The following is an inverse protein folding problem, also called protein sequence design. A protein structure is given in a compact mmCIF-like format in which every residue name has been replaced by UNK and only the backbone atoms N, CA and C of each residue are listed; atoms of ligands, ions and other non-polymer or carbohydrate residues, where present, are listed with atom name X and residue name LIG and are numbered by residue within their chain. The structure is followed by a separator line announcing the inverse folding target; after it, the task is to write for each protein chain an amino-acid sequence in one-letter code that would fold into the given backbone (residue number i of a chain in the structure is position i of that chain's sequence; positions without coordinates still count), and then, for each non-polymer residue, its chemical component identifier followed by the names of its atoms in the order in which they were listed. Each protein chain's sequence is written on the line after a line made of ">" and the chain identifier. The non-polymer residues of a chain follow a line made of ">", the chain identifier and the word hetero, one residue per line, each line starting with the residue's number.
data_IF_807724598841
#
_entry.id   IF_807724598841
#
_cell.length_a   1.000
_cell.length_b   1.000
_cell.length_c   1.000
_cell.angle_alpha   90.00
_cell.angle_beta   90.00
_cell.angle_gamma   90.00
#
_symmetry.space_group_name_H-M   'P 1'
#
loop_
_entity.id
_entity.type
_entity.pdbx_description
1 polymer ?
#
# COMPACT_ATOMS: atom_id res chain seq x y z
N UNK A 1 8.80 36.81 2.95
CA UNK A 1 7.91 35.63 1.83
C UNK A 1 6.37 36.61 1.74
N UNK A 2 5.69 36.35 0.76
CA UNK A 2 4.76 37.44 0.60
C UNK A 2 3.52 36.31 0.43
N UNK A 3 3.25 34.88 0.48
CA UNK A 3 2.62 33.91 0.50
C UNK A 3 2.23 33.24 1.84
N UNK A 4 1.33 32.62 2.34
CA UNK A 4 1.31 31.95 3.33
C UNK A 4 1.04 30.34 2.68
N UNK A 5 1.44 28.95 4.21
CA UNK A 5 0.82 27.76 4.53
C UNK A 5 -0.57 28.03 3.83
N UNK A 6 -1.35 28.60 4.43
CA UNK A 6 -2.81 28.40 3.92
C UNK A 6 -3.09 28.75 2.83
N UNK A 7 -2.57 29.65 2.11
CA UNK A 7 -2.81 29.56 0.41
C UNK A 7 -2.02 28.51 -0.48
N UNK A 8 -1.14 27.95 0.10
CA UNK A 8 -0.06 26.80 -0.24
C UNK A 8 -1.40 25.60 -0.04
N UNK A 9 -2.00 25.26 1.19
CA UNK A 9 -3.27 24.36 1.12
C UNK A 9 -4.25 24.94 0.17
N UNK A 10 -4.29 25.52 0.11
CA UNK A 10 -5.86 25.93 -1.01
C UNK A 10 -5.68 25.71 -2.01
N UNK A 11 -4.28 25.84 -2.51
CA UNK A 11 -3.74 25.61 -3.66
C UNK A 11 -4.04 23.76 -4.16
N UNK A 12 -3.24 23.31 -2.82
CA UNK A 12 -2.67 21.95 -3.06
C UNK A 12 -4.27 21.41 -2.77
N UNK A 13 -5.13 21.68 -2.46
CA UNK A 13 -6.52 20.93 -2.18
C UNK A 13 -7.65 21.16 -3.43
N UNK A 14 -7.16 22.12 -3.97
CA UNK A 14 -8.02 22.66 -5.24
C UNK A 14 -7.11 21.91 -6.33
N UNK A 15 -5.91 21.81 -6.34
CA UNK A 15 -5.30 20.66 -7.85
C UNK A 15 -5.71 19.30 -7.52
N UNK A 16 -5.80 18.94 -6.27
CA UNK A 16 -6.21 17.40 -5.82
C UNK A 16 -7.60 17.30 -6.45
N UNK A 17 -8.74 17.88 -5.97
CA UNK A 17 -10.12 18.16 -6.25
C UNK A 17 -10.40 18.70 -7.44
N UNK A 18 -9.57 19.06 -8.32
CA UNK A 18 -10.09 19.66 -9.64
C UNK A 18 -10.76 20.92 -9.72
N UNK A 19 -11.68 21.04 -8.76
CA UNK A 19 -12.28 22.13 -8.49
C UNK A 19 -12.46 23.01 -7.03
N UNK A 20 -12.93 24.17 -7.25
CA UNK A 20 -13.28 25.14 -5.90
C UNK A 20 -13.66 24.21 -4.94
N UNK A 21 -14.94 24.37 -5.25
CA UNK A 21 -16.07 23.67 -4.84
C UNK A 21 -15.88 22.50 -3.62
N UNK A 22 -15.15 21.16 -4.99
CA UNK A 22 -15.11 20.20 -3.83
C UNK A 22 -14.17 20.38 -3.29
N UNK A 23 -12.80 21.37 -3.21
CA UNK A 23 -11.84 21.53 -2.33
C UNK A 23 -12.34 22.52 -1.19
N UNK A 24 -13.33 23.14 -1.42
CA UNK A 24 -14.22 23.99 0.00
C UNK A 24 -14.69 23.39 0.50
N UNK A 25 -15.52 22.20 0.12
CA UNK A 25 -16.32 20.74 0.66
C UNK A 25 -14.89 20.42 1.76
N UNK A 26 -14.14 19.88 1.50
CA UNK A 26 -13.01 19.16 2.08
C UNK A 26 -12.70 19.38 3.12
N UNK A 27 -11.87 21.05 2.70
CA UNK A 27 -11.40 21.27 4.01
C UNK A 27 -12.20 22.54 4.95
N UNK A 28 -13.40 22.35 4.76
CA UNK A 28 -14.64 22.86 5.43
C UNK A 28 -14.68 24.49 5.26
N UNK A 29 -14.04 25.22 4.27
CA UNK A 29 -14.34 26.48 4.08
C UNK A 29 -15.31 27.37 2.68
N UNK A 30 -15.12 28.59 2.84
CA UNK A 30 -16.41 28.83 1.59
C UNK A 30 -15.15 28.99 -0.07
N UNK A 31 -15.79 28.44 -0.95
CA UNK A 31 -15.02 28.48 -2.24
C UNK A 31 -14.57 29.91 -2.59
N UNK A 32 -15.67 30.97 -2.19
CA UNK A 32 -14.97 32.34 -2.73
C UNK A 32 -13.15 32.73 -1.70
N UNK A 33 -13.13 32.12 -0.77
CA UNK A 33 -11.84 32.43 0.25
C UNK A 33 -10.79 31.15 -0.45
N UNK A 34 -11.31 30.16 -0.69
CA UNK A 34 -9.99 29.46 -1.67
C UNK A 34 -10.09 30.34 -3.15
N UNK A 35 -10.99 30.69 -4.33
CA UNK A 35 -10.64 31.51 -5.28
C UNK A 35 -9.67 32.93 -5.30
N UNK A 36 -10.31 33.29 -3.89
CA UNK A 36 -9.50 34.95 -3.74
C UNK A 36 -7.95 34.30 -3.14
N UNK A 37 -7.64 32.99 -1.88
CA UNK A 37 -6.39 32.44 -1.74
C UNK A 37 -5.60 32.56 -3.24
N UNK A 38 -5.87 31.45 -3.91
CA UNK A 38 -5.52 30.96 -5.37
C UNK A 38 -5.28 32.48 -6.17
N UNK A 39 -6.00 33.39 -6.36
CA UNK A 39 -5.68 34.48 -7.26
C UNK A 39 -4.34 35.29 -6.40
N UNK A 40 -4.52 35.65 -5.46
CA UNK A 40 -3.38 36.27 -4.76
C UNK A 40 -2.36 35.14 -4.63
N UNK A 41 -2.25 33.90 -4.42
CA UNK A 41 -1.13 33.22 -4.68
C UNK A 41 -0.28 33.10 -6.09
N UNK A 42 -1.27 33.32 -7.09
CA UNK A 42 -0.76 33.34 -8.72
C UNK A 42 -0.40 34.76 -8.61
N UNK A 43 -0.86 35.97 -8.38
CA UNK A 43 -0.65 37.24 -8.12
C UNK A 43 1.12 37.37 -7.41
N UNK A 44 1.16 36.79 -6.41
CA UNK A 44 2.33 36.92 -5.85
C UNK A 44 3.46 36.22 -6.68
N UNK A 45 3.56 34.73 -6.69
CA UNK A 45 4.63 34.36 -7.65
C UNK A 45 4.55 34.58 -9.34
N UNK A 46 3.44 35.36 -9.79
CA UNK A 46 4.15 36.19 -11.30
C UNK A 46 3.07 35.01 -11.85
N UNK A 47 2.92 33.82 -11.57
CA UNK A 47 2.52 32.79 -12.59
C UNK A 47 0.85 32.56 -12.23
N UNK A 48 0.27 32.13 -13.72
CA UNK A 48 -0.89 31.42 -13.89
C UNK A 48 -0.59 29.89 -13.30
N UNK A 49 -1.56 29.19 -12.11
CA UNK A 49 -1.50 27.98 -11.84
C UNK A 49 -2.70 26.75 -12.16
N UNK A 50 -3.91 27.50 -12.48
CA UNK A 50 -4.88 26.92 -13.24
C UNK A 50 -5.15 27.37 -14.17
N UNK A 51 -5.48 26.97 -15.48
CA UNK A 51 -6.47 26.58 -16.47
C UNK A 51 -8.08 26.70 -16.61
N UNK A 52 -8.94 27.56 -16.08
CA UNK A 52 -10.19 27.83 -16.20
C UNK A 52 -10.70 27.00 -17.88
N UNK A 53 -11.14 25.88 -17.94
CA UNK A 53 -11.92 25.09 -19.47
C UNK A 53 -13.25 24.99 -18.67
N UNK A 54 -13.93 25.68 -19.32
CA UNK A 54 -15.52 25.68 -19.77
C UNK A 54 -16.20 24.38 -19.91
N UNK A 55 -16.84 24.02 -18.92
CA UNK A 55 -17.54 22.83 -18.85
C UNK A 55 -16.83 21.55 -18.33
N UNK A 56 -15.33 21.77 -17.36
CA UNK A 56 -14.44 20.81 -17.70
C UNK A 56 -13.81 20.75 -16.08
N UNK A 57 -14.25 21.48 -15.83
CA UNK A 57 -13.42 22.12 -14.65
C UNK A 57 -12.05 22.98 -14.53
N UNK A 58 -11.13 22.81 -13.11
CA UNK A 58 -9.99 23.27 -13.23
C UNK A 58 -9.02 22.61 -13.39
N UNK A 59 -8.21 22.57 -14.43
CA UNK A 59 -6.54 22.02 -14.70
C UNK A 59 -5.56 22.93 -14.62
N UNK A 60 -4.54 22.03 -13.99
CA UNK A 60 -3.43 22.51 -13.92
C UNK A 60 -2.36 23.34 -15.17
N UNK A 61 -1.49 24.54 -15.12
CA UNK A 61 -1.01 24.88 -15.59
C UNK A 61 0.00 24.25 -16.17
N UNK A 62 1.75 24.35 -16.93
CA UNK A 62 2.60 23.51 -16.90
C UNK A 62 2.95 23.94 -15.36
N UNK A 63 3.67 25.20 -15.06
CA UNK A 63 4.03 25.78 -13.82
C UNK A 63 3.18 25.42 -12.30
N UNK A 64 2.15 25.12 -12.62
CA UNK A 64 1.11 24.62 -11.55
C UNK A 64 1.37 23.60 -11.69
N UNK A 65 1.78 22.35 -11.96
CA UNK A 65 1.80 20.95 -11.84
C UNK A 65 3.55 20.81 -11.33
N UNK A 66 4.56 21.90 -11.68
CA UNK A 66 5.75 21.73 -11.33
C UNK A 66 5.64 21.98 -9.58
N UNK A 67 4.79 23.51 -9.17
CA UNK A 67 4.89 23.91 -8.19
C UNK A 67 4.01 23.16 -7.19
N UNK A 68 3.35 22.50 -7.60
CA UNK A 68 2.09 21.19 -6.80
C UNK A 68 3.39 20.17 -6.15
N UNK A 69 4.20 19.95 -6.55
CA UNK A 69 5.04 18.57 -5.81
C UNK A 69 5.75 19.70 -5.25
N UNK A 70 6.29 21.14 -4.93
CA UNK A 70 7.38 21.95 -3.77
C UNK A 70 6.02 22.30 -3.41
N UNK A 71 5.12 22.10 -2.97
CA UNK A 71 4.01 22.65 -2.38
C UNK A 71 3.36 21.86 -1.19
N UNK A 72 3.55 20.39 -2.28
CA UNK A 72 3.66 19.70 -0.95
C UNK A 72 4.43 19.31 -0.18
N UNK A 73 5.84 19.09 -0.61
CA UNK A 73 7.27 19.27 -0.04
C UNK A 73 6.92 20.22 0.96
N UNK A 74 6.37 21.53 0.60
CA UNK A 74 7.08 22.63 1.49
C UNK A 74 5.51 22.40 2.70
N UNK A 75 4.80 22.16 2.74
CA UNK A 75 3.25 21.24 3.54
C UNK A 75 3.89 20.54 4.37
N UNK A 76 4.61 19.48 3.74
CA UNK A 76 5.33 18.08 5.07
C UNK A 76 6.14 18.76 5.32
N UNK A 77 6.93 19.64 5.44
CA UNK A 77 8.26 19.98 6.05
C UNK A 77 7.39 21.22 7.16
N UNK A 78 6.59 22.14 6.77
CA UNK A 78 5.88 22.82 8.10
C UNK A 78 5.29 21.92 8.97
N UNK A 79 4.88 20.50 8.37
CA UNK A 79 4.42 19.77 9.56
C UNK A 79 5.42 18.99 10.29
N UNK A 80 6.63 18.80 9.67
CA UNK A 80 7.49 18.49 10.56
C UNK A 80 8.49 19.58 11.34
N UNK A 81 7.88 21.08 11.27
CA UNK A 81 8.17 21.50 12.76
C UNK A 81 7.15 21.28 14.09
N UNK A 82 5.85 21.38 13.79
CA UNK A 82 4.62 20.68 14.87
C UNK A 82 5.67 19.27 15.43
N UNK A 83 6.05 18.65 14.38
CA UNK A 83 6.60 16.98 14.84
C UNK A 83 7.86 17.70 15.73
N UNK A 84 8.94 18.05 15.46
CA UNK A 84 10.12 18.41 16.22
C UNK A 84 9.90 19.22 17.55
N UNK A 85 9.01 20.02 17.64
CA UNK A 85 8.39 20.65 18.61
C UNK A 85 7.59 19.74 19.70
N UNK A 86 6.83 18.77 19.18
CA UNK A 86 6.58 17.19 19.77
C UNK A 86 7.22 16.44 20.01
N UNK A 87 8.70 16.62 19.45
CA UNK A 87 10.18 15.47 20.26
C UNK A 87 10.46 16.24 21.41
N UNK A 88 10.59 17.36 21.59
CA UNK A 88 10.71 18.08 22.72
C UNK A 88 9.92 17.93 24.00
N UNK A 89 8.97 17.03 23.91
CA UNK A 89 7.49 16.40 24.76
C UNK A 89 7.69 15.09 24.58
N UNK A 90 7.38 14.32 25.87
CA UNK A 90 7.75 13.09 25.84
C UNK A 90 6.11 12.26 25.32
N UNK A 91 5.69 12.54 24.05
CA UNK A 91 4.48 12.63 23.41
C UNK A 91 4.51 12.05 22.15
N UNK A 92 4.07 10.90 22.23
CA UNK A 92 3.93 10.32 20.16
C UNK A 92 2.71 11.49 20.19
N UNK A 93 2.36 12.22 18.97
CA UNK A 93 1.34 12.67 18.56
C UNK A 93 2.02 13.22 17.27
N UNK A 94 0.67 13.22 16.71
CA UNK A 94 0.69 13.56 14.90
C UNK A 94 0.15 13.10 14.32
N UNK A 95 0.24 13.32 12.97
CA UNK A 95 -0.47 12.46 11.63
C UNK A 95 0.66 11.54 10.96
N UNK A 96 0.23 10.51 10.47
CA UNK A 96 0.94 9.60 9.72
C UNK A 96 0.42 9.05 8.69
N UNK A 97 0.65 9.49 7.57
CA UNK A 97 0.55 8.74 6.16
C UNK A 97 1.05 7.46 6.14
N UNK A 98 -0.02 6.39 6.00
CA UNK A 98 0.72 5.53 6.19
C UNK A 98 0.19 4.63 4.55
N UNK A 99 0.92 4.37 3.82
CA UNK A 99 0.59 3.57 2.53
C UNK A 99 0.20 2.06 3.00
N UNK A 100 -0.24 1.23 2.43
CA UNK A 100 -0.16 -0.44 2.33
C UNK A 100 -0.58 -0.62 1.50
N UNK A 101 0.07 -2.07 1.29
CA UNK A 101 -0.10 -2.79 -0.26
C UNK A 101 -1.50 -3.47 -0.96
N UNK A 102 -2.31 -3.49 -1.46
CA UNK A 102 -3.66 -3.97 -1.43
C UNK A 102 -4.19 -5.01 -1.61
N UNK A 103 -2.94 -6.22 -1.57
CA UNK A 103 -3.59 -7.18 -1.45
C UNK A 103 -3.16 -7.84 0.26
N UNK A 104 -2.84 -7.25 1.11
CA UNK A 104 -3.06 -7.85 2.45
C UNK A 104 -3.74 -6.22 3.22
N UNK A 105 -4.32 -4.84 2.49
CA UNK A 105 -4.07 -4.18 3.73
C UNK A 105 -5.68 -4.44 4.04
N UNK A 106 -6.75 -4.88 3.45
CA UNK A 106 -8.14 -6.00 4.31
C UNK A 106 -8.07 -6.17 5.62
N UNK A 107 -6.29 -6.83 5.62
CA UNK A 107 -6.30 -7.66 7.07
C UNK A 107 -5.37 -6.85 8.05
N UNK A 108 -4.46 -6.36 7.52
CA UNK A 108 -3.15 -5.63 8.46
C UNK A 108 -3.73 -4.49 8.63
N UNK A 109 -4.09 -3.29 7.47
CA UNK A 109 -4.00 -2.21 7.94
C UNK A 109 -5.03 -1.76 8.75
N UNK A 110 -6.64 -2.35 9.02
CA UNK A 110 -7.17 -1.75 10.03
C UNK A 110 -6.90 -2.53 11.57
N UNK A 111 -5.99 -3.69 11.63
CA UNK A 111 -5.88 -4.30 12.85
C UNK A 111 -4.34 -2.82 13.81
N UNK A 112 -3.70 -2.78 12.75
CA UNK A 112 -2.62 -2.50 12.96
C UNK A 112 -2.86 -0.76 13.23
N UNK A 113 -3.41 0.48 12.32
CA UNK A 113 -4.10 1.40 12.49
C UNK A 113 -4.59 1.43 13.97
N UNK A 114 -5.50 0.98 14.34
CA UNK A 114 -6.55 0.66 15.56
C UNK A 114 -5.22 0.44 16.59
N UNK A 115 -4.37 -0.70 16.36
CA UNK A 115 -4.06 -0.93 17.95
C UNK A 115 -2.74 0.41 18.35
N UNK A 116 -2.02 1.01 16.88
CA UNK A 116 -1.61 2.26 16.91
C UNK A 116 -2.48 3.37 17.69
N UNK A 117 -3.28 3.66 17.53
CA UNK A 117 -3.83 5.27 17.78
C UNK A 117 -4.44 4.32 19.08
N UNK A 118 -4.71 3.50 19.40
CA UNK A 118 -5.19 3.43 21.40
C UNK A 118 -4.01 2.97 22.27
N UNK A 119 -2.56 2.93 21.66
CA UNK A 119 -1.85 2.81 21.77
C UNK A 119 -1.01 4.43 22.22
N UNK A 120 -1.39 5.10 21.33
CA UNK A 120 -1.17 6.45 21.11
C UNK A 120 -2.13 7.41 21.01
N UNK A 121 -3.22 7.80 21.91
CA UNK A 121 -3.98 8.46 21.43
C UNK A 121 -3.75 9.69 20.86
N UNK A 122 -2.61 10.49 20.90
CA UNK A 122 -2.55 11.84 20.08
C UNK A 122 -2.19 11.44 18.67
N UNK A 123 -2.04 10.43 18.48
CA UNK A 123 -1.31 9.78 17.13
C UNK A 123 -2.59 9.80 15.89
N UNK A 124 -2.56 10.28 14.91
CA UNK A 124 -3.90 9.91 13.87
C UNK A 124 -3.27 9.05 12.67
N UNK A 125 -3.76 8.02 12.11
CA UNK A 125 -2.86 7.56 10.97
C UNK A 125 -3.75 7.63 10.17
N UNK A 126 -3.55 7.98 8.92
CA UNK A 126 -3.99 8.02 7.02
C UNK A 126 -3.31 7.44 6.36
N UNK A 127 -4.57 6.28 6.46
CA UNK A 127 -4.61 5.09 5.45
C UNK A 127 -4.28 5.40 3.90
N UNK A 128 -3.30 4.73 3.19
CA UNK A 128 -3.64 4.63 1.76
C UNK A 128 -3.36 3.08 1.18
N UNK A 129 -4.35 3.17 0.09
CA UNK A 129 -4.15 1.33 -0.02
C UNK A 129 -3.40 1.91 -1.44
N UNK A 130 -2.83 1.03 -2.06
CA UNK A 130 -2.24 1.11 -3.46
C UNK A 130 -1.44 -0.29 -3.88
N UNK A 131 -0.62 -0.12 -5.04
CA UNK A 131 0.04 -1.59 -5.63
C UNK A 131 1.55 -0.84 -5.05
N UNK A 132 2.41 -1.63 -5.42
CA UNK A 132 3.56 -1.54 -4.83
C UNK A 132 4.46 -0.39 -5.75
N UNK A 133 4.41 -0.08 -6.90
CA UNK A 133 4.88 0.82 -7.86
C UNK A 133 4.21 2.42 -7.14
N UNK A 134 2.85 2.43 -7.11
CA UNK A 134 2.13 3.27 -6.75
C UNK A 134 2.68 4.07 -5.05
N UNK A 135 3.03 3.21 -4.42
CA UNK A 135 3.65 3.27 -3.11
C UNK A 135 4.85 3.75 -3.29
N UNK A 136 5.55 3.33 -3.60
CA UNK A 136 6.91 4.14 -4.01
C UNK A 136 6.82 5.41 -4.09
N UNK A 137 6.26 5.76 -5.55
CA UNK A 137 6.29 6.63 -6.02
C UNK A 137 5.61 7.56 -5.17
N UNK A 138 4.62 7.44 -4.42
CA UNK A 138 4.00 8.26 -3.47
C UNK A 138 5.05 9.02 -2.77
N UNK A 139 6.20 7.85 -1.87
CA UNK A 139 7.05 7.70 -0.69
C UNK A 139 8.05 8.88 -1.72
N UNK A 140 8.69 8.30 -2.83
CA UNK A 140 9.84 9.88 -3.27
C UNK A 140 9.07 11.54 -3.08
N UNK A 141 7.45 11.25 -3.53
CA UNK A 141 6.67 12.89 -3.36
C UNK A 141 6.45 13.44 -2.08
N UNK A 142 7.03 12.59 -0.80
CA UNK A 142 6.36 12.67 0.72
C UNK A 142 5.30 12.55 0.63
N UNK A 143 4.69 12.11 -0.04
CA UNK A 143 2.97 11.80 -0.08
C UNK A 143 2.27 10.84 1.53
N UNK A 144 3.33 9.85 1.34
CA UNK A 144 3.78 8.62 2.59
C UNK A 144 4.40 9.12 3.40
N UNK A 145 4.49 8.84 4.65
CA UNK A 145 5.16 8.98 5.66
C UNK A 145 6.03 7.36 5.01
N UNK A 146 5.52 6.26 4.97
CA UNK A 146 5.81 4.67 5.51
C UNK A 146 5.06 3.73 4.69
N UNK A 147 5.23 2.64 4.20
CA UNK A 147 4.13 2.02 3.36
C UNK A 147 4.68 0.76 4.27
N UNK A 148 3.78 -0.10 4.39
CA UNK A 148 3.77 -1.79 4.09
C UNK A 148 3.57 -2.34 3.14
N UNK A 149 4.56 -3.17 2.85
CA UNK A 149 4.72 -3.62 1.49
C UNK A 149 5.99 -4.88 1.18
N UNK A 150 6.19 -5.47 0.56
CA UNK A 150 7.35 -6.50 -0.14
C UNK A 150 8.35 -5.61 -0.19
N UNK A 151 9.37 -6.55 -0.19
CA UNK A 151 10.90 -6.28 -0.72
C UNK A 151 11.13 -6.93 -2.38
N UNK A 152 10.52 -6.14 -2.97
CA UNK A 152 10.31 -6.47 -4.86
C UNK A 152 11.31 -5.25 -5.09
N UNK A 153 12.59 -5.26 -5.37
CA UNK A 153 12.86 -4.06 -6.99
C UNK A 153 13.15 -2.64 -6.31
N UNK A 154 13.34 -2.72 -4.83
CA UNK A 154 13.22 -1.62 -4.39
C UNK A 154 14.08 -0.92 -4.84
N UNK A 155 14.36 0.62 -5.45
CA UNK A 155 15.20 1.52 -6.05
C UNK A 155 16.24 1.81 -4.58
N UNK A 156 17.51 1.93 -5.29
CA UNK A 156 18.47 3.05 -4.30
C UNK A 156 18.10 4.18 -3.93
N UNK A 157 17.93 4.52 -2.44
CA UNK A 157 17.54 5.65 -1.73
C UNK A 157 15.76 5.53 -0.63
N UNK A 158 15.93 4.11 -1.20
CA UNK A 158 14.69 3.11 -0.13
C UNK A 158 15.44 2.63 1.28
N UNK A 159 15.12 2.61 2.32
CA UNK A 159 14.80 1.46 2.88
C UNK A 159 14.02 0.21 3.45
N UNK A 160 14.67 -1.05 3.90
CA UNK A 160 13.32 -2.04 4.22
C UNK A 160 13.71 -2.34 5.68
N UNK A 161 12.45 -2.16 6.30
CA UNK A 161 12.95 -2.65 7.80
C UNK A 161 11.78 -4.03 7.41
N UNK A 162 12.39 -5.77 7.44
CA UNK A 162 11.72 -6.60 6.88
C UNK A 162 10.91 -7.12 8.47
N UNK A 163 9.53 -7.53 8.34
CA UNK A 163 8.46 -8.03 9.30
C UNK A 163 8.38 -9.81 9.20
N UNK A 164 8.25 -9.67 8.63
CA UNK A 164 7.56 -11.81 8.14
C UNK A 164 8.27 -11.60 6.76
N UNK A 165 7.97 -13.63 6.91
CA UNK A 165 8.36 -14.20 5.36
C UNK A 165 6.79 -14.85 5.02
N UNK A 166 6.25 -14.56 3.84
CA UNK A 166 5.43 -14.55 3.15
C UNK A 166 5.78 -16.44 2.57
N UNK A 167 5.52 -17.73 2.67
CA UNK A 167 5.65 -18.45 1.75
C UNK A 167 4.50 -18.91 0.78
N UNK A 168 5.03 -18.95 -0.57
CA UNK A 168 4.02 -18.80 -1.79
C UNK A 168 3.13 -20.42 -1.59
N UNK A 169 1.83 -20.39 -1.73
CA UNK A 169 1.40 -21.95 -1.67
C UNK A 169 0.11 -21.25 -2.93
N UNK A 170 -0.63 -23.10 -3.22
CA UNK A 170 -1.54 -23.16 -4.35
C UNK A 170 -3.00 -22.97 -3.50
N UNK A 171 -3.73 -21.99 -3.79
CA UNK A 171 -5.08 -21.91 -3.73
C UNK A 171 -5.75 -22.41 -4.74
N UNK A 172 -6.96 -23.58 -4.18
CA UNK A 172 -7.70 -24.61 -4.66
C UNK A 172 -9.33 -24.44 -4.50
N UNK A 173 -9.97 -25.49 -5.63
CA UNK A 173 -11.39 -25.25 -4.89
C UNK A 173 -10.88 -26.27 -3.82
N UNK A 174 -12.18 -26.48 -2.94
CA UNK A 174 -11.95 -27.34 -1.84
C UNK A 174 -12.45 -28.72 -2.41
N UNK A 175 -13.23 -29.02 -4.03
CA UNK A 175 -13.26 -30.36 -4.71
C UNK A 175 -12.37 -30.96 -5.75
N UNK A 176 -11.23 -29.56 -5.18
CA UNK A 176 -10.04 -30.45 -6.30
C UNK A 176 -9.66 -31.26 -5.69
N UNK A 177 -9.02 -32.00 -6.66
CA UNK A 177 -8.12 -33.76 -6.26
C UNK A 177 -6.91 -33.58 -5.46
N UNK A 178 -5.53 -32.50 -5.84
CA UNK A 178 -5.00 -31.75 -5.40
C UNK A 178 -4.81 -30.83 -4.29
N UNK A 179 -6.55 -30.53 -3.83
CA UNK A 179 -6.94 -29.65 -2.18
C UNK A 179 -6.51 -31.04 -0.72
N UNK A 180 -6.53 -32.60 -0.94
CA UNK A 180 -6.62 -33.39 -0.47
C UNK A 180 -4.61 -33.43 0.06
N UNK A 181 -4.01 -32.79 -1.20
CA UNK A 181 -2.56 -33.53 -0.85
C UNK A 181 -2.03 -32.77 0.35
N UNK A 182 -1.01 -33.04 1.08
CA UNK A 182 -0.55 -32.42 1.82
C UNK A 182 0.93 -31.58 1.25
N UNK A 183 1.04 -31.65 -0.14
CA UNK A 183 1.91 -30.37 -0.42
C UNK A 183 2.10 -30.61 -2.42
N UNK A 184 1.78 -29.69 -2.98
CA UNK A 184 1.75 -30.00 -4.64
C UNK A 184 3.05 -29.38 -5.17
N UNK A 185 3.44 -30.32 -6.58
CA UNK A 185 4.21 -29.78 -6.87
C UNK A 185 3.96 -28.81 -8.44
N UNK A 186 5.38 -27.96 -8.65
CA UNK A 186 5.40 -26.88 -9.48
C UNK A 186 4.96 -27.45 -10.89
N UNK A 187 5.41 -28.45 -11.14
CA UNK A 187 5.23 -29.61 -12.67
C UNK A 187 3.19 -30.16 -12.58
N UNK A 188 2.76 -30.42 -11.16
CA UNK A 188 1.49 -30.43 -11.23
C UNK A 188 0.99 -29.20 -11.63
N UNK A 189 1.19 -27.85 -11.03
CA UNK A 189 0.37 -26.95 -11.38
C UNK A 189 0.49 -26.23 -12.31
N UNK A 190 1.69 -26.43 -13.10
CA UNK A 190 1.95 -25.87 -14.73
C UNK A 190 0.92 -26.73 -15.60
N UNK A 191 1.16 -28.06 -15.31
CA UNK A 191 -0.39 -28.78 -15.89
C UNK A 191 -2.09 -28.13 -15.99
N UNK A 192 -1.74 -27.52 -15.17
CA UNK A 192 -3.35 -26.75 -15.07
C UNK A 192 -3.69 -25.67 -15.44
N UNK A 193 -4.78 -24.81 -14.94
CA UNK A 193 -5.45 -23.38 -15.28
C UNK A 193 -4.99 -22.49 -14.66
N UNK A 194 -3.83 -21.69 -14.52
CA UNK A 194 -3.53 -20.64 -14.14
C UNK A 194 -4.47 -19.21 -13.98
N UNK A 195 -5.09 -18.83 -12.60
CA UNK A 195 -5.64 -17.57 -12.56
C UNK A 195 -4.63 -16.88 -11.93
N UNK A 196 -4.23 -15.66 -12.91
CA UNK A 196 -2.79 -15.03 -12.27
C UNK A 196 -2.47 -13.73 -12.07
N UNK A 197 -2.32 -13.31 -10.51
CA UNK A 197 -2.98 -11.78 -9.96
C UNK A 197 -2.19 -11.28 -10.69
N UNK A 198 -2.23 -10.58 -11.47
CA UNK A 198 -1.61 -9.57 -12.48
C UNK A 198 -1.46 -7.92 -11.96
N UNK A 199 -0.71 -7.93 -10.67
CA UNK A 199 -0.31 -6.67 -10.30
C UNK A 199 1.18 -6.47 -10.94
N UNK A 200 1.99 -5.52 -10.81
CA UNK A 200 2.99 -5.03 -10.97
C UNK A 200 4.31 -5.92 -10.16
N UNK A 201 5.36 -6.21 -10.12
CA UNK A 201 6.05 -7.27 -9.32
C UNK A 201 5.54 -8.46 -8.81
N UNK A 202 4.16 -8.46 -8.28
CA UNK A 202 3.57 -9.78 -8.09
C UNK A 202 3.45 -10.91 -8.61
N UNK A 203 3.16 -10.68 -9.95
CA UNK A 203 3.25 -11.25 -11.26
C UNK A 203 4.22 -11.50 -11.73
N UNK A 204 5.60 -10.95 -11.51
CA UNK A 204 6.56 -11.46 -12.16
C UNK A 204 7.35 -12.28 -11.09
N UNK A 205 7.14 -11.96 -9.76
CA UNK A 205 7.53 -12.80 -8.51
C UNK A 205 6.60 -14.61 -8.85
N UNK A 206 5.32 -14.81 -9.03
CA UNK A 206 4.67 -15.74 -9.32
C UNK A 206 5.26 -16.83 -10.51
N UNK A 207 5.50 -16.03 -11.69
CA UNK A 207 5.89 -16.36 -12.49
C UNK A 207 7.50 -16.84 -12.32
N UNK A 208 8.11 -16.14 -11.82
CA UNK A 208 9.37 -16.80 -11.44
C UNK A 208 9.64 -17.79 -10.77
N UNK A 209 8.51 -18.13 -9.95
CA UNK A 209 8.35 -19.27 -9.40
C UNK A 209 8.81 -21.27 -10.61
N UNK A 210 7.66 -20.94 -11.78
CA UNK A 210 7.96 -21.43 -12.39
C UNK A 210 8.88 -21.53 -13.22
N UNK A 211 9.72 -20.41 -13.47
CA UNK A 211 10.84 -20.38 -14.54
C UNK A 211 12.01 -20.86 -13.56
N UNK A 212 12.49 -20.57 -12.41
CA UNK A 212 13.02 -21.28 -11.83
C UNK A 212 13.42 -22.67 -11.73
N UNK A 213 11.78 -23.65 -11.84
CA UNK A 213 11.84 -24.90 -12.44
C UNK A 213 12.22 -24.99 -13.65
N UNK A 214 12.17 -24.52 -14.80
CA UNK A 214 12.24 -24.51 -16.21
C UNK A 214 10.56 -24.89 -16.57
N UNK A 215 9.70 -24.01 -15.72
CA UNK A 215 8.35 -24.62 -16.47
C UNK A 215 7.70 -23.22 -16.85
N UNK A 216 6.79 -23.45 -17.32
CA UNK A 216 5.91 -22.48 -18.10
C UNK A 216 4.23 -22.43 -17.82
N UNK A 217 3.53 -22.11 -16.86
CA UNK A 217 2.13 -22.67 -16.31
C UNK A 217 1.01 -21.97 -17.45
N UNK A 218 -0.06 -23.05 -17.56
CA UNK A 218 -1.29 -23.00 -18.21
C UNK A 218 -1.70 -21.27 -18.20
N UNK A 219 -1.55 -19.93 -18.43
CA UNK A 219 -2.39 -19.09 -17.63
C UNK A 219 -3.92 -18.72 -18.30
N UNK A 220 -5.01 -19.31 -17.11
CA UNK A 220 -6.60 -18.79 -18.54
C UNK A 220 -6.98 -17.87 -18.15
N UNK A 221 -6.53 -16.70 -16.95
CA UNK A 221 -7.06 -15.80 -17.01
C UNK A 221 -6.20 -14.79 -15.87
N UNK A 222 -5.92 -13.18 -16.37
CA UNK A 222 -5.21 -12.30 -15.51
C UNK A 222 -6.41 -11.39 -14.76
N UNK A 223 -6.21 -11.10 -13.68
CA UNK A 223 -6.77 -10.57 -12.76
C UNK A 223 -6.35 -9.88 -12.00
N UNK A 224 -6.80 -8.90 -11.15
CA UNK A 224 -5.64 -7.55 -10.59
C UNK A 224 -6.48 -7.62 -9.25
N UNK A 225 -7.81 -8.13 -8.88
CA UNK A 225 -8.66 -8.18 -7.61
C UNK A 225 -8.42 -9.95 -6.99
N UNK A 226 -8.05 -9.88 -6.20
CA UNK A 226 -7.67 -11.09 -5.37
C UNK A 226 -8.89 -11.55 -4.84
N UNK A 227 -9.76 -11.16 -4.43
CA UNK A 227 -11.24 -11.73 -4.02
C UNK A 227 -12.05 -12.16 -5.24
N UNK A 228 -12.40 -11.46 -6.63
CA UNK A 228 -12.47 -12.48 -7.53
C UNK A 228 -11.96 -13.41 -8.58
N UNK A 229 -10.54 -13.35 -8.17
CA UNK A 229 -9.55 -14.59 -8.21
C UNK A 229 -10.04 -15.72 -7.30
N UNK A 230 -10.09 -15.34 -6.25
CA UNK A 230 -11.05 -16.61 -4.87
C UNK A 230 -11.91 -16.92 -5.32
N UNK A 231 -13.25 -15.99 -5.45
CA UNK A 231 -14.37 -16.30 -5.97
C UNK A 231 -14.15 -17.62 -6.92
N UNK A 232 -13.04 -17.44 -8.57
CA UNK A 232 -13.15 -18.11 -10.00
C UNK A 232 -12.69 -19.32 -9.28
N UNK A 233 -11.98 -19.26 -7.92
CA UNK A 233 -11.22 -20.75 -7.73
C UNK A 233 -11.85 -21.50 -7.22
N UNK A 234 -12.87 -20.88 -6.27
CA UNK A 234 -13.34 -21.54 -5.52
C UNK A 234 -14.47 -22.23 -6.31
N UNK A 235 -14.83 -21.42 -7.39
CA UNK A 235 -16.17 -22.33 -8.62
C UNK A 235 -15.26 -22.91 -9.54
N UNK A 236 -14.06 -23.62 -9.24
CA UNK A 236 -13.25 -24.71 -10.17
C UNK A 236 -12.72 -24.14 -11.81
N UNK A 237 -13.17 -22.40 -11.73
CA UNK A 237 -11.87 -22.08 -12.71
C UNK A 237 -10.40 -22.21 -12.99
N UNK A 238 -10.07 -23.37 -11.96
CA UNK A 238 -8.58 -23.21 -11.84
C UNK A 238 -8.09 -22.97 -10.54
N UNK A 239 -6.58 -23.04 -10.87
CA UNK A 239 -6.06 -22.35 -9.60
C UNK A 239 -5.20 -21.11 -9.16
N UNK A 240 -4.50 -20.40 -8.16
CA UNK A 240 -3.98 -19.53 -8.04
C UNK A 240 -2.46 -19.48 -7.23
N UNK A 241 -2.05 -18.86 -7.57
CA UNK A 241 -0.62 -19.07 -6.00
C UNK A 241 -0.88 -17.74 -5.54
N UNK A 242 -0.51 -18.00 -3.87
CA UNK A 242 -0.99 -16.53 -3.21
C UNK A 242 0.21 -16.85 -2.14
N UNK A 243 0.66 -15.76 -1.44
CA UNK A 243 1.54 -15.97 0.19
C UNK A 243 0.39 -15.07 0.71
N UNK A 244 -0.23 -14.27 0.63
CA UNK A 244 -2.05 -13.74 1.58
C UNK A 244 -2.29 -15.19 2.36
N UNK A 245 -3.07 -14.90 3.68
CA UNK A 245 -3.06 -16.36 4.39
C UNK A 245 -4.60 -16.06 5.10
N UNK A 246 -5.46 -15.27 4.41
CA UNK A 246 -6.86 -14.84 5.32
C UNK A 246 -7.28 -15.96 6.27
N UNK A 247 -7.30 -15.59 7.63
CA UNK A 247 -8.26 -16.38 8.23
C UNK A 247 -9.81 -17.11 7.75
N UNK A 248 -10.09 -16.08 7.04
CA UNK A 248 -11.44 -16.99 6.47
C UNK A 248 -11.22 -18.17 5.30
N UNK A 249 -11.75 -19.10 5.42
CA UNK A 249 -10.86 -19.95 4.15
C UNK A 249 -12.40 -19.99 3.00
N UNK A 250 -13.15 -18.59 3.17
CA UNK A 250 -14.40 -19.07 1.94
C UNK A 250 -14.11 -17.98 0.99
N UNK A 251 -14.45 -17.80 0.15
CA UNK A 251 -14.75 -16.78 -1.14
C UNK A 251 -15.71 -15.65 -0.87
N UNK A 252 -16.02 -14.51 -1.47
CA UNK A 252 -17.32 -13.75 -0.91
C UNK A 252 -18.75 -14.34 -1.85
N UNK A 253 -18.70 -15.46 -2.23
CA UNK A 253 -19.55 -16.08 -2.44
C UNK A 253 -20.27 -17.34 -1.44
N UNK A 254 -19.52 -17.55 -0.42
CA UNK A 254 -19.49 -18.55 0.44
C UNK A 254 -18.88 -20.15 0.19
N UNK A 255 -17.97 -19.96 -0.92
CA UNK A 255 -17.68 -21.26 -1.24
C UNK A 255 -15.99 -21.26 -0.58
N UNK A 256 -15.87 -22.66 -0.45
CA UNK A 256 -14.58 -22.41 0.37
C UNK A 256 -13.34 -23.00 -0.49
N UNK A 257 -12.42 -22.36 -0.26
CA UNK A 257 -11.01 -22.56 -0.47
C UNK A 257 -10.07 -22.90 0.24
N UNK A 258 -9.25 -24.15 -0.33
CA UNK A 258 -8.00 -24.76 0.33
C UNK A 258 -6.73 -24.47 -0.37
N UNK A 259 -5.59 -24.44 1.33
CA UNK A 259 -4.59 -23.91 0.68
C UNK A 259 -3.25 -24.77 1.16
N UNK A 260 -2.67 -25.19 -0.22
CA UNK A 260 -1.64 -26.10 -0.13
C UNK A 260 -0.18 -25.95 -0.66
N UNK A 261 0.74 -26.23 0.33
CA UNK A 261 1.80 -26.06 0.29
C UNK A 261 2.14 -26.28 -1.08
N UNK A 262 3.56 -25.73 -1.36
CA UNK A 262 3.92 -25.96 -2.60
C UNK A 262 5.53 -26.55 -2.61
N UNK A 263 5.30 -27.84 -2.89
CA UNK A 263 6.59 -28.50 -2.37
C UNK A 263 8.18 -27.51 -3.12
N UNK A 264 9.03 -28.10 -2.26
CA UNK A 264 10.47 -27.46 -2.50
C UNK A 264 10.76 -26.20 -1.67
N UNK A 265 11.85 -25.97 -1.65
CA UNK A 265 12.31 -24.49 -1.19
C UNK A 265 11.81 -23.23 -1.96
N UNK A 266 10.73 -22.83 -1.45
CA UNK A 266 9.97 -21.68 -2.32
C UNK A 266 10.62 -20.44 -1.69
N UNK A 267 11.41 -19.68 -2.16
CA UNK A 267 11.84 -17.98 -1.28
C UNK A 267 10.61 -17.26 -0.74
N UNK A 268 10.33 -17.37 0.44
CA UNK A 268 9.53 -15.96 0.52
C UNK A 268 9.09 -14.75 0.43
N UNK A 269 8.00 -14.31 0.15
CA UNK A 269 8.38 -12.77 -0.55
C UNK A 269 8.10 -11.90 1.32
N UNK A 270 9.25 -10.99 1.63
CA UNK A 270 9.18 -11.09 2.56
C UNK A 270 8.88 -9.18 2.69
N UNK A 271 7.28 -9.07 3.62
CA UNK A 271 6.46 -7.96 3.98
C UNK A 271 7.21 -7.19 4.92
N UNK A 272 7.17 -6.26 4.99
CA UNK A 272 8.08 -4.98 6.12
C UNK A 272 7.82 -3.05 5.63
N UNK A 273 8.40 -2.74 6.17
CA UNK A 273 8.00 -1.62 6.47
C UNK A 273 8.89 -0.59 5.12
N UNK A 274 8.73 -0.17 4.18
CA UNK A 274 9.49 0.34 2.91
C UNK A 274 9.22 2.40 3.69
N UNK A 275 10.57 2.74 3.62
CA UNK A 275 10.70 4.24 3.65
C UNK A 275 11.55 5.07 2.81
N UNK A 276 11.68 6.46 2.66
CA UNK A 276 12.91 6.71 2.10
C UNK A 276 13.72 7.10 2.91
N UNK A 277 15.14 6.21 2.47
CA UNK A 277 16.01 6.10 3.33
C UNK A 277 17.15 7.41 3.71
N UNK A 278 17.24 8.61 3.31
CA UNK A 278 17.63 9.62 3.44
C UNK A 278 17.43 10.64 4.30
N UNK A 279 16.13 10.20 5.53
CA UNK A 279 15.15 11.26 6.23
C UNK A 279 15.41 10.03 7.51
N UNK A 280 16.17 10.76 8.76
CA UNK A 280 15.91 10.33 10.05
C UNK A 280 14.02 10.26 10.44
N UNK A 281 14.11 9.03 11.07
CA UNK A 281 12.62 8.97 11.66
C UNK A 281 12.20 10.15 12.29
N UNK A 282 11.15 10.43 12.59
CA UNK A 282 10.20 11.38 13.41
C UNK A 282 10.15 10.32 14.46
N UNK A 283 10.30 10.93 15.92
CA UNK A 283 9.19 10.27 16.95
C UNK A 283 8.26 9.04 16.37
N UNK A 284 7.07 9.90 16.09
CA UNK A 284 6.04 9.49 15.78
C UNK A 284 6.22 8.01 14.40
N UNK A 285 7.30 8.24 13.66
CA UNK A 285 7.50 7.62 12.70
C UNK A 285 8.20 5.94 13.13
N UNK A 286 9.09 6.64 14.04
CA UNK A 286 9.96 5.57 15.42
C UNK A 286 9.35 4.33 16.05
N UNK A 287 8.15 5.05 16.73
CA UNK A 287 7.49 4.62 17.41
C UNK A 287 6.00 3.40 16.91
N UNK A 288 5.80 3.94 15.15
CA UNK A 288 5.15 3.15 14.93
C UNK A 288 6.46 2.02 13.83
N UNK A 289 6.57 2.37 13.69
CA UNK A 289 7.95 1.02 13.16
C UNK A 289 8.46 0.15 14.14
N UNK A 290 8.30 0.70 15.45
CA UNK A 290 8.71 0.02 16.67
C UNK A 290 7.20 -1.25 17.11
N UNK A 291 6.03 -0.35 17.14
CA UNK A 291 4.75 -1.10 17.31
C UNK A 291 4.76 -2.04 15.95
N UNK A 292 5.00 -1.77 14.60
CA UNK A 292 5.16 -2.87 13.60
C UNK A 292 5.53 -3.87 13.73
N UNK A 293 6.62 -4.13 14.50
CA UNK A 293 7.94 -4.86 14.97
C UNK A 293 7.47 -5.66 15.71
N UNK A 294 6.62 -5.17 16.87
CA UNK A 294 6.26 -6.38 17.59
C UNK A 294 4.72 -6.89 17.23
N UNK A 295 4.13 -6.19 16.56
CA UNK A 295 2.46 -7.06 16.42
C UNK A 295 2.66 -7.79 14.92
N UNK A 296 3.69 -7.52 14.26
CA UNK A 296 3.89 -8.35 13.06
C UNK A 296 5.48 -9.19 12.91
N UNK A 297 5.11 -10.71 13.26
CA UNK A 297 6.51 -11.42 12.81
C UNK A 297 5.92 -12.70 12.15
N UNK A 298 6.84 -13.66 11.77
CA UNK A 298 6.45 -15.06 11.02
C UNK A 298 5.33 -15.76 11.81
N UNK A 299 5.34 -15.47 12.75
CA UNK A 299 4.25 -16.82 13.59
C UNK A 299 3.13 -15.57 13.95
N UNK A 300 2.69 -14.53 13.52
CA UNK A 300 1.71 -13.44 13.53
C UNK A 300 1.78 -12.54 12.98
N UNK A 301 1.04 -12.62 11.72
CA UNK A 301 0.04 -11.17 11.46
C UNK A 301 -1.39 -10.85 11.45
N UNK A 302 -1.27 -9.80 11.79
CA UNK A 302 -3.22 -9.44 12.45
C UNK A 302 -4.11 -10.08 10.98
N UNK A 303 -4.97 -10.39 11.29
CA UNK A 303 -5.79 -10.93 10.18
C UNK A 303 -5.45 -11.81 9.36
N UNK A 304 -4.54 -12.69 10.09
CA UNK A 304 -4.04 -13.55 8.33
C UNK A 304 -3.73 -15.11 9.77
N UNK A 305 -3.92 -16.56 9.25
CA UNK A 305 -3.31 -17.46 9.92
C UNK A 305 -1.70 -17.73 9.93
N UNK A 306 -1.48 -18.09 10.78
CA UNK A 306 0.09 -18.44 10.35
C UNK A 306 0.59 -19.27 9.75
N UNK A 307 1.61 -19.05 9.31
CA UNK A 307 2.08 -20.14 8.14
C UNK A 307 2.26 -21.60 8.84
N UNK A 308 2.43 -22.66 8.04
CA UNK A 308 2.98 -23.64 8.52
C UNK A 308 3.94 -24.06 9.03
N UNK A 309 4.64 -24.54 10.34
CA UNK A 309 5.70 -24.34 10.55
C UNK A 309 6.84 -25.46 9.75
N UNK A 310 8.10 -24.31 9.20
CA UNK A 310 8.63 -24.83 8.07
C UNK A 310 8.96 -26.79 8.67
N UNK A 311 8.98 -27.38 8.10
CA UNK A 311 9.42 -29.16 8.87
C UNK A 311 10.96 -28.99 8.12
N UNK A 312 11.62 -28.68 9.38
CA UNK A 312 12.91 -28.96 9.32
C UNK A 312 13.82 -29.65 8.84
N UNK A 313 14.54 -29.79 7.73
CA UNK A 313 15.17 -30.73 7.11
C UNK A 313 15.52 -31.82 8.23
N UNK A 314 15.81 -33.24 8.71
CA UNK A 314 16.21 -33.98 9.45
C UNK A 314 17.38 -34.33 9.28
#
# INVERSE_FOLDING_TARGET
>A
MRYTLRQIEYFVATAEAGSITLAAERIHVSPPSISAAISQLEAELGAQLFLRRHAQGLSLTRVGRELLVEAKQLLDQAQKLYQTASEASDTVAGTLSLGCLLTFAPMVLPAIAHSFTSAFPGAQVLPDVADHERLLHRLERAELDIALSYDLHLPDGFSFTPLAGLAPFAMLAETDPLAKLPEVTLEELAARDLILLDLPLSRDYFLSLFARAGLTPRVSARLQQMDVIRTMVANGFGYTIANIRPKSRHALDGRAVVRVPIAGDQQPLRLGLVRVARQEPTRLLRSFMEHCTREISDSHIPGMDAPPAATRPA
#
